data_IF_433941266600
#
_entry.id   IF_433941266600
#
_cell.length_a   1.000
_cell.length_b   1.000
_cell.length_c   1.000
_cell.angle_alpha   90.00
_cell.angle_beta   90.00
_cell.angle_gamma   90.00
#
_symmetry.space_group_name_H-M   'P 1'
#
loop_
_entity.id
_entity.type
_entity.pdbx_description
1 polymer ?
#
# COMPACT_ATOMS: atom_id res chain seq x y z
N UNK A 1 37.27 25.42 74.39
CA UNK A 1 38.05 25.68 72.91
C UNK A 1 38.41 24.32 72.52
N UNK A 2 38.18 24.36 70.83
CA UNK A 2 39.00 23.86 70.19
C UNK A 2 37.81 23.43 69.32
N UNK A 3 37.68 24.22 67.99
CA UNK A 3 36.59 24.26 67.18
C UNK A 3 36.67 22.89 66.00
N UNK A 4 35.62 22.05 65.61
CA UNK A 4 36.24 21.11 64.48
C UNK A 4 35.48 22.26 62.85
N UNK A 5 36.93 21.31 62.33
CA UNK A 5 36.84 22.01 60.76
C UNK A 5 36.76 20.27 60.55
N UNK A 6 35.29 20.21 60.24
CA UNK A 6 34.69 19.08 59.39
C UNK A 6 35.01 19.48 57.95
N UNK A 7 35.63 18.48 57.27
CA UNK A 7 36.10 19.18 55.66
C UNK A 7 34.65 18.27 54.95
N UNK A 8 33.82 19.12 54.61
CA UNK A 8 32.82 18.85 53.42
C UNK A 8 33.47 18.97 52.07
N UNK A 9 33.59 17.22 51.17
CA UNK A 9 34.09 16.71 50.34
C UNK A 9 32.93 17.28 49.39
N UNK A 10 33.09 17.97 48.51
CA UNK A 10 31.89 18.09 47.39
C UNK A 10 32.17 17.14 46.02
N UNK A 11 30.81 15.75 46.36
CA UNK A 11 30.62 15.39 45.13
C UNK A 11 29.97 15.76 43.88
N UNK A 12 30.72 15.70 42.80
CA UNK A 12 30.27 16.22 41.69
C UNK A 12 28.87 15.66 41.19
N UNK A 13 27.99 15.92 40.57
CA UNK A 13 26.76 15.38 40.03
C UNK A 13 27.77 15.71 38.38
N UNK A 14 26.95 14.13 38.33
CA UNK A 14 27.31 13.68 37.41
C UNK A 14 26.49 13.75 36.43
N UNK A 15 25.72 14.41 35.75
CA UNK A 15 24.71 14.32 34.51
C UNK A 15 24.65 13.52 33.76
N UNK A 16 23.86 12.26 33.78
CA UNK A 16 23.65 11.19 32.87
C UNK A 16 22.64 11.65 32.21
N UNK A 17 23.31 12.11 30.69
CA UNK A 17 22.88 12.60 29.63
C UNK A 17 21.66 11.12 28.99
N UNK A 18 20.66 11.00 28.71
CA UNK A 18 19.97 9.85 28.28
C UNK A 18 19.96 10.30 26.71
N UNK A 19 21.36 9.62 26.46
CA UNK A 19 21.41 9.71 24.72
C UNK A 19 20.68 8.73 24.20
N UNK A 20 20.00 9.01 23.31
CA UNK A 20 19.42 8.59 21.79
C UNK A 20 19.35 6.82 22.04
N UNK A 21 18.03 6.93 21.49
CA UNK A 21 17.10 4.94 21.73
C UNK A 21 17.75 5.32 20.31
N UNK A 22 18.95 4.65 20.61
CA UNK A 22 19.11 3.58 19.35
C UNK A 22 18.93 2.24 19.33
N UNK A 23 17.78 1.81 18.55
CA UNK A 23 17.10 0.74 18.19
C UNK A 23 18.76 -0.16 17.92
N UNK A 24 18.43 -1.52 19.16
CA UNK A 24 18.69 -2.60 19.11
C UNK A 24 18.24 -3.71 18.38
N UNK A 25 18.73 -3.98 17.29
CA UNK A 25 18.23 -5.29 16.70
C UNK A 25 18.89 -6.26 17.86
N UNK A 26 17.81 -7.11 18.04
CA UNK A 26 17.69 -7.90 18.82
C UNK A 26 17.82 -9.55 17.86
N UNK A 27 18.94 -10.00 17.98
CA UNK A 27 19.12 -11.26 17.07
C UNK A 27 18.24 -12.57 18.28
N UNK A 28 17.29 -12.43 18.08
CA UNK A 28 17.02 -14.50 19.17
C UNK A 28 16.90 -15.43 17.46
N UNK A 29 17.95 -16.34 17.79
CA UNK A 29 18.10 -17.09 16.95
C UNK A 29 18.43 -17.47 15.80
N UNK A 30 19.12 -16.66 14.95
CA UNK A 30 19.47 -16.52 13.47
C UNK A 30 18.38 -16.51 12.55
N UNK A 31 17.11 -16.13 12.92
CA UNK A 31 16.41 -15.93 11.78
C UNK A 31 16.14 -14.55 12.06
N UNK A 32 16.41 -14.10 10.98
CA UNK A 32 15.95 -12.45 10.62
C UNK A 32 14.52 -12.68 10.13
N UNK A 33 13.60 -12.85 10.89
CA UNK A 33 12.27 -12.72 10.63
C UNK A 33 12.39 -11.57 9.41
N UNK A 34 12.95 -11.90 7.70
CA UNK A 34 12.41 -11.07 6.92
C UNK A 34 10.78 -10.08 7.31
N UNK A 35 11.32 -8.68 7.22
CA UNK A 35 10.23 -8.06 7.57
C UNK A 35 9.03 -8.14 6.51
N UNK A 36 7.65 -9.08 6.73
CA UNK A 36 6.49 -9.19 5.57
C UNK A 36 6.41 -8.19 4.42
N UNK A 37 5.78 -8.22 3.65
CA UNK A 37 5.95 -6.93 2.85
C UNK A 37 5.24 -5.82 3.28
N UNK A 38 4.08 -6.43 4.00
CA UNK A 38 3.31 -5.36 4.84
C UNK A 38 3.97 -4.71 5.35
N UNK A 39 4.66 -4.89 6.31
CA UNK A 39 5.98 -4.36 7.19
C UNK A 39 6.46 -3.60 6.63
N UNK A 40 7.25 -3.62 5.12
CA UNK A 40 7.90 -3.17 5.19
C UNK A 40 7.34 -1.95 3.82
N UNK A 41 6.62 -1.71 3.54
CA UNK A 41 5.97 -0.36 2.59
C UNK A 41 4.64 0.23 3.80
N UNK A 42 3.93 -0.70 4.90
CA UNK A 42 3.46 -0.01 5.51
C UNK A 42 3.71 0.50 6.50
N UNK A 43 3.76 1.45 7.35
CA UNK A 43 4.47 1.73 8.75
C UNK A 43 4.45 2.76 9.30
N UNK A 44 4.41 3.59 10.43
CA UNK A 44 4.46 4.90 10.64
C UNK A 44 5.40 5.83 10.04
N UNK A 45 6.73 5.35 9.73
CA UNK A 45 7.78 6.12 8.81
C UNK A 45 7.31 5.88 7.45
N UNK A 46 6.49 5.21 6.95
CA UNK A 46 6.29 5.58 5.65
C UNK A 46 4.96 6.44 5.51
N UNK A 47 4.12 6.20 6.06
CA UNK A 47 2.74 6.78 5.47
C UNK A 47 2.24 8.22 6.60
N UNK A 48 1.68 8.76 6.12
CA UNK A 48 1.24 9.54 7.15
C UNK A 48 0.33 9.30 7.60
N UNK A 49 -0.98 8.40 7.09
CA UNK A 49 -2.06 7.84 7.89
C UNK A 49 -1.86 6.39 7.05
N UNK A 50 -1.95 5.41 7.97
CA UNK A 50 -2.51 4.10 8.00
C UNK A 50 -3.90 3.90 8.01
N UNK A 51 -4.71 3.26 7.18
CA UNK A 51 -6.01 3.48 7.28
C UNK A 51 -6.04 1.24 6.93
N UNK A 52 -6.99 1.01 7.92
CA UNK A 52 -7.29 -0.43 8.38
C UNK A 52 -9.15 -0.49 8.10
N UNK A 53 -9.83 -0.86 7.19
CA UNK A 53 -11.29 -1.05 7.32
C UNK A 53 -11.55 -2.41 7.16
N UNK A 54 -10.79 -3.12 7.93
CA UNK A 54 -10.82 -4.51 7.86
C UNK A 54 -10.48 -5.49 6.97
N UNK A 55 -11.02 -4.90 5.38
CA UNK A 55 -10.88 -6.00 4.04
C UNK A 55 -9.52 -5.49 3.69
N UNK A 56 -8.89 -4.35 3.83
CA UNK A 56 -7.45 -3.80 3.16
C UNK A 56 -6.58 -2.73 4.02
N UNK A 57 -5.43 -3.11 4.27
CA UNK A 57 -4.87 -1.81 4.99
C UNK A 57 -3.97 -1.02 3.89
N UNK A 58 -4.10 0.27 3.86
CA UNK A 58 -3.93 1.53 3.04
C UNK A 58 -2.76 2.22 3.50
N UNK A 59 -1.41 2.54 3.36
CA UNK A 59 -0.59 3.63 3.41
C UNK A 59 -1.17 4.82 2.39
N UNK A 60 -1.77 5.82 3.68
CA UNK A 60 -1.63 6.65 2.89
C UNK A 60 -0.59 7.93 2.91
N UNK A 61 -0.85 9.04 2.16
CA UNK A 61 -0.18 9.85 2.18
C UNK A 61 -0.66 11.36 1.57
N UNK A 62 -0.27 12.05 2.48
CA UNK A 62 -1.28 13.24 2.81
C UNK A 62 -0.56 14.32 1.29
N UNK A 63 0.43 14.34 1.41
CA UNK A 63 1.23 15.60 -0.42
C UNK A 63 0.54 14.79 -1.23
N UNK A 64 0.65 13.47 -1.07
CA UNK A 64 -0.08 12.64 -2.82
C UNK A 64 -1.11 12.63 -3.52
N UNK A 65 -1.96 12.94 -2.01
CA UNK A 65 -3.59 12.45 -1.62
C UNK A 65 -3.74 11.41 -2.07
N UNK A 66 -3.13 10.21 -2.12
CA UNK A 66 -3.00 9.10 -2.60
C UNK A 66 -2.40 7.93 -1.83
N UNK A 67 -2.22 6.96 -2.10
CA UNK A 67 -1.76 5.46 -1.27
C UNK A 67 -0.78 5.12 -1.97
N UNK A 68 0.54 5.12 -1.11
CA UNK A 68 2.10 4.87 -1.43
C UNK A 68 1.97 2.91 -1.45
N UNK A 69 0.86 2.41 -0.91
CA UNK A 69 0.65 1.03 -1.19
C UNK A 69 -0.69 0.28 -0.69
N UNK A 70 -1.19 -0.49 -0.64
CA UNK A 70 -2.12 -1.44 -0.43
C UNK A 70 -2.19 -2.83 0.08
N UNK A 71 -2.47 -3.37 1.10
CA UNK A 71 -2.31 -4.70 1.36
C UNK A 71 -3.58 -5.33 1.29
N UNK A 72 -3.65 -6.53 1.30
CA UNK A 72 -4.84 -7.18 1.30
C UNK A 72 -4.72 -8.50 1.18
N UNK A 73 -5.51 -9.78 1.60
CA UNK A 73 -4.99 -11.24 1.45
C UNK A 73 -6.45 -11.41 1.13
N UNK A 74 -6.47 -12.59 -0.18
CA UNK A 74 -7.50 -13.39 -0.55
C UNK A 74 -7.73 -14.26 -0.33
N UNK A 75 -8.56 -14.89 0.24
CA UNK A 75 -9.41 -16.56 0.60
C UNK A 75 -9.52 -16.96 -1.06
N UNK A 76 -9.13 -18.02 -0.96
CA UNK A 76 -9.52 -18.96 -2.58
C UNK A 76 -10.60 -19.08 -2.48
N UNK A 77 -11.18 -19.67 -1.18
CA UNK A 77 -12.87 -20.05 -1.65
C UNK A 77 -13.56 -19.24 -1.64
N UNK A 78 -13.29 -17.83 -1.33
CA UNK A 78 -14.37 -16.68 -1.54
C UNK A 78 -14.01 -16.32 -3.08
N UNK A 79 -12.73 -16.15 -3.91
CA UNK A 79 -12.88 -15.71 -4.77
C UNK A 79 -13.46 -16.53 -6.42
N UNK A 80 -14.13 -15.76 -6.85
CA UNK A 80 -15.53 -15.35 -7.81
C UNK A 80 -16.29 -16.39 -7.25
N UNK A 81 -16.86 -16.28 -6.11
CA UNK A 81 -17.84 -17.16 -5.23
C UNK A 81 -19.42 -16.21 -5.43
N UNK A 82 -19.68 -14.81 -5.06
CA UNK A 82 -21.02 -14.17 -5.28
C UNK A 82 -20.93 -13.82 -6.44
N UNK A 83 -19.87 -13.10 -6.92
CA UNK A 83 -19.83 -12.47 -8.19
C UNK A 83 -20.68 -10.81 -7.99
N UNK A 84 -20.97 -10.19 -7.11
CA UNK A 84 -21.89 -9.25 -7.09
C UNK A 84 -22.10 -8.39 -7.90
N UNK A 85 -22.58 -8.10 -9.09
CA UNK A 85 -23.07 -7.38 -10.46
C UNK A 85 -23.44 -5.90 -10.23
N UNK A 86 -23.67 -5.35 -8.95
CA UNK A 86 -23.53 -3.86 -8.48
C UNK A 86 -22.96 -3.19 -8.12
N UNK A 87 -22.24 -2.23 -8.50
CA UNK A 87 -21.17 -1.68 -7.62
C UNK A 87 -21.57 -0.48 -7.14
N UNK A 88 -21.02 -0.61 -6.05
CA UNK A 88 -20.93 0.50 -5.06
C UNK A 88 -20.66 2.33 -5.86
N UNK A 89 -21.37 3.23 -5.35
CA UNK A 89 -20.49 4.69 -5.60
C UNK A 89 -19.37 4.58 -5.22
N UNK A 90 -18.59 5.25 -5.96
CA UNK A 90 -16.85 5.44 -5.04
C UNK A 90 -17.22 6.59 -4.17
N UNK A 91 -16.77 6.61 -2.69
CA UNK A 91 -17.73 7.30 -1.60
C UNK A 91 -16.11 8.44 -1.04
N UNK A 92 -16.07 8.96 -0.09
CA UNK A 92 -15.04 9.56 0.35
C UNK A 92 -14.02 9.03 1.84
N UNK A 93 -12.80 8.69 1.93
CA UNK A 93 -12.25 8.21 2.83
C UNK A 93 -12.96 9.14 4.16
N UNK A 94 -13.86 8.34 5.41
CA UNK A 94 -14.24 9.37 6.05
C UNK A 94 -13.28 9.69 7.51
N UNK A 95 -11.77 8.75 7.29
CA UNK A 95 -10.99 8.74 8.79
C UNK A 95 -10.04 10.04 7.77
N UNK A 96 -9.79 10.11 6.73
CA UNK A 96 -9.21 11.39 6.62
C UNK A 96 -9.35 12.85 6.80
N UNK A 97 -8.72 13.90 7.07
CA UNK A 97 -9.24 15.22 7.15
C UNK A 97 -9.66 15.93 5.48
N UNK A 98 -10.50 16.41 5.59
CA UNK A 98 -10.98 17.06 4.42
C UNK A 98 -10.46 17.62 3.28
N UNK A 99 -9.31 18.36 3.99
CA UNK A 99 -7.75 19.42 3.14
C UNK A 99 -6.83 18.07 2.84
N UNK A 100 -6.88 16.87 3.24
CA UNK A 100 -6.40 15.32 2.76
C UNK A 100 -7.18 14.23 1.93
N UNK A 101 -8.49 14.64 1.68
CA UNK A 101 -9.22 13.75 0.44
C UNK A 101 -9.09 14.71 -0.58
N UNK A 102 -9.54 12.66 -1.73
CA UNK A 102 -9.48 14.07 -2.77
C UNK A 102 -11.33 13.42 -3.37
N UNK A 103 -11.89 13.93 -4.36
CA UNK A 103 -13.43 13.68 -4.59
C UNK A 103 -13.42 13.26 -6.03
N UNK A 104 -14.63 12.53 -6.54
CA UNK A 104 -14.87 11.93 -7.53
C UNK A 104 -14.44 13.24 -9.17
N UNK A 105 -14.73 14.39 -8.52
CA UNK A 105 -14.68 15.61 -10.06
C UNK A 105 -13.11 15.72 -10.08
N UNK A 106 -12.33 15.47 -9.01
CA UNK A 106 -10.78 15.26 -9.59
C UNK A 106 -10.02 14.14 -10.59
N UNK A 107 -10.98 13.57 -10.68
CA UNK A 107 -11.17 12.71 -11.87
C UNK A 107 -11.65 13.15 -13.47
N UNK A 108 -12.73 14.18 -13.36
CA UNK A 108 -13.25 14.78 -14.35
C UNK A 108 -12.92 15.57 -15.11
N UNK A 109 -12.45 15.00 -16.82
CA UNK A 109 -11.17 15.58 -17.14
C UNK A 109 -9.79 15.83 -17.76
N UNK A 110 -9.46 15.06 -16.48
CA UNK A 110 -8.15 14.54 -16.12
C UNK A 110 -7.56 13.59 -17.57
N UNK A 111 -8.26 12.78 -18.31
CA UNK A 111 -7.23 11.58 -18.88
C UNK A 111 -7.51 10.20 -18.39
N UNK A 112 -7.61 10.13 -16.55
CA UNK A 112 -7.44 8.98 -16.05
C UNK A 112 -8.59 8.32 -15.45
N UNK A 113 -8.81 7.16 -15.49
CA UNK A 113 -9.74 6.43 -15.09
C UNK A 113 -9.06 6.47 -12.96
N UNK A 114 -10.54 6.36 -12.62
CA UNK A 114 -10.44 5.68 -10.95
C UNK A 114 -9.66 4.32 -10.78
N UNK A 115 -9.20 4.07 -10.97
CA UNK A 115 -7.96 2.69 -10.72
C UNK A 115 -8.12 1.99 -9.35
N UNK A 116 -8.44 0.93 -9.01
CA UNK A 116 -8.36 0.56 -7.63
C UNK A 116 -6.67 -0.09 -7.64
N UNK A 117 -6.69 -0.19 -6.11
CA UNK A 117 -5.27 -0.89 -5.72
C UNK A 117 -5.47 -2.17 -5.39
N UNK A 118 -6.47 -2.45 -4.34
CA UNK A 118 -7.53 -3.67 -4.36
C UNK A 118 -8.22 -3.63 -4.80
N UNK A 119 -8.66 -4.72 -6.00
CA UNK A 119 -9.56 -4.89 -6.83
C UNK A 119 -11.23 -5.11 -6.92
N UNK A 120 -12.32 -4.08 -6.84
CA UNK A 120 -13.41 -4.40 -6.71
C UNK A 120 -14.12 -6.01 -6.98
N UNK A 121 -13.07 -6.71 -7.84
CA UNK A 121 -14.02 -8.31 -8.54
C UNK A 121 -13.00 -9.15 -7.25
N UNK A 122 -12.07 -8.90 -6.66
CA UNK A 122 -11.59 -9.94 -5.64
C UNK A 122 -11.97 -9.36 -4.00
N UNK A 123 -13.42 -8.81 -3.84
CA UNK A 123 -13.96 -8.27 -2.52
C UNK A 123 -15.85 -8.65 -3.04
N UNK A 124 -16.12 -8.70 -4.41
CA UNK A 124 -17.56 -8.83 -4.46
C UNK A 124 -17.96 -10.11 -4.15
N UNK A 125 -17.77 -10.74 -2.92
CA UNK A 125 -18.31 -11.98 -2.20
C UNK A 125 -19.09 -11.14 -1.30
N UNK A 126 -19.18 -10.27 -0.65
CA UNK A 126 -20.39 -9.66 0.38
C UNK A 126 -20.45 -7.89 -0.12
N UNK A 127 -21.47 -7.48 0.13
CA UNK A 127 -21.66 -6.37 -0.22
C UNK A 127 -20.83 -5.13 1.01
N UNK A 128 -20.19 -5.82 2.37
CA UNK A 128 -19.45 -4.88 3.32
C UNK A 128 -17.99 -4.76 2.16
N UNK A 129 -17.35 -6.20 2.14
CA UNK A 129 -15.88 -6.05 1.70
C UNK A 129 -16.09 -5.41 -0.06
N UNK A 130 -17.19 -4.97 -0.45
CA UNK A 130 -17.54 -4.52 -1.84
C UNK A 130 -17.09 -3.08 -1.86
N UNK A 131 -17.78 -2.97 -0.79
CA UNK A 131 -18.40 -1.38 -0.61
C UNK A 131 -17.21 -0.80 0.25
N UNK A 132 -16.30 -1.33 0.84
CA UNK A 132 -14.82 -1.37 1.69
C UNK A 132 -13.66 -0.34 0.89
N UNK A 133 -13.64 -1.09 -0.66
CA UNK A 133 -12.68 -0.83 -1.99
C UNK A 133 -13.03 0.28 -2.69
N UNK A 134 -14.72 0.73 -2.27
CA UNK A 134 -15.05 1.74 -3.09
C UNK A 134 -14.61 3.12 -2.34
N UNK A 135 -13.97 2.97 -1.44
CA UNK A 135 -13.52 4.46 -0.52
C UNK A 135 -12.56 4.98 -1.51
N UNK A 136 -12.19 6.53 -1.93
CA UNK A 136 -11.39 7.04 -2.54
C UNK A 136 -9.78 6.99 -2.22
N UNK A 137 -9.68 6.43 -0.81
CA UNK A 137 -8.18 6.57 -0.67
C UNK A 137 -7.51 5.13 -1.17
N UNK A 138 -8.23 3.86 -1.70
CA UNK A 138 -8.22 2.93 -2.28
C UNK A 138 -7.63 3.33 -3.79
N UNK A 139 -7.84 4.43 -4.40
CA UNK A 139 -8.61 4.76 -5.91
C UNK A 139 -7.27 5.89 -6.00
N UNK A 140 -6.43 5.49 -7.46
CA UNK A 140 -5.25 6.14 -8.47
C UNK A 140 -5.94 6.42 -9.65
N UNK A 141 -4.95 7.37 -9.90
CA UNK A 141 -5.01 7.65 -11.16
C UNK A 141 -4.56 6.61 -12.15
N UNK A 142 -5.24 5.78 -12.79
CA UNK A 142 -4.62 4.93 -13.76
C UNK A 142 -4.98 5.42 -14.83
N UNK A 143 -3.99 4.81 -16.09
CA UNK A 143 -3.61 4.97 -17.65
C UNK A 143 -5.19 3.90 -17.79
N UNK A 144 -6.25 4.60 -18.58
CA UNK A 144 -7.11 3.57 -19.25
C UNK A 144 -7.27 2.37 -19.50
N UNK A 145 -6.33 2.24 -20.35
CA UNK A 145 -5.32 1.03 -21.37
C UNK A 145 -4.38 0.01 -20.30
N UNK A 146 -4.38 0.66 -19.26
CA UNK A 146 -3.28 -0.24 -18.03
C UNK A 146 -4.66 -0.51 -16.97
N UNK A 147 -5.55 0.33 -16.89
CA UNK A 147 -6.14 -0.05 -15.58
C UNK A 147 -7.81 -1.60 -16.64
N UNK A 148 -8.10 -0.95 -17.81
CA UNK A 148 -9.18 -1.50 -18.56
C UNK A 148 -8.55 -2.91 -19.16
N UNK A 149 -7.23 -3.24 -19.01
CA UNK A 149 -6.46 -4.34 -19.87
C UNK A 149 -5.54 -4.84 -18.83
N UNK A 150 -4.36 -4.53 -18.94
CA UNK A 150 -3.43 -4.82 -18.52
C UNK A 150 -3.56 -5.28 -17.19
N UNK A 151 -3.82 -4.43 -16.31
CA UNK A 151 -3.93 -4.44 -14.81
C UNK A 151 -5.11 -5.59 -14.64
N UNK A 152 -6.20 -5.15 -15.06
CA UNK A 152 -7.44 -6.24 -15.12
C UNK A 152 -6.85 -7.64 -15.43
N UNK A 153 -6.04 -7.96 -16.41
CA UNK A 153 -5.76 -9.10 -16.94
C UNK A 153 -4.63 -9.86 -15.65
N UNK A 154 -3.87 -9.08 -15.10
CA UNK A 154 -3.24 -9.30 -13.59
C UNK A 154 -4.18 -9.99 -12.41
N UNK A 155 -5.34 -8.85 -12.12
CA UNK A 155 -6.30 -9.04 -11.16
C UNK A 155 -6.62 -10.47 -11.45
N UNK A 156 -7.21 -10.82 -12.68
CA UNK A 156 -7.43 -11.96 -12.89
C UNK A 156 -6.66 -12.76 -12.65
N UNK A 157 -5.44 -12.93 -13.07
CA UNK A 157 -4.48 -13.73 -12.38
C UNK A 157 -4.27 -13.91 -11.18
N UNK A 158 -4.47 -12.97 -10.28
CA UNK A 158 -4.07 -13.50 -8.89
C UNK A 158 -5.20 -13.91 -8.15
N UNK A 159 -6.65 -14.01 -8.60
CA UNK A 159 -7.36 -14.41 -8.11
C UNK A 159 -7.63 -15.82 -8.49
N UNK A 160 -7.32 -16.84 -9.70
CA UNK A 160 -6.95 -17.89 -10.39
C UNK A 160 -5.59 -18.08 -8.87
N UNK A 161 -5.06 -17.60 -8.82
CA UNK A 161 -3.87 -18.13 -8.14
C UNK A 161 -4.20 -18.11 -6.83
N UNK A 162 -4.85 -16.84 -6.07
CA UNK A 162 -5.76 -17.42 -4.48
C UNK A 162 -6.39 -18.56 -4.26
N UNK A 163 -7.06 -19.02 -5.59
CA UNK A 163 -8.11 -20.38 -5.83
C UNK A 163 -6.70 -21.33 -6.07
N UNK A 164 -5.55 -21.44 -6.38
CA UNK A 164 -4.68 -22.72 -6.52
C UNK A 164 -3.98 -22.79 -5.13
N UNK A 165 -3.90 -21.47 -4.79
CA UNK A 165 -2.99 -21.74 -3.09
C UNK A 165 -3.60 -21.87 -2.42
N UNK A 166 -5.17 -21.32 -2.55
CA UNK A 166 -6.12 -21.33 -0.97
C UNK A 166 -5.86 -20.29 -0.27
N UNK A 167 -4.40 -19.51 -0.10
CA UNK A 167 -4.77 -18.17 0.74
C UNK A 167 -3.56 -17.13 -0.30
N UNK A 168 -3.50 -16.53 -0.97
CA UNK A 168 -2.58 -15.43 -1.05
C UNK A 168 -2.84 -13.82 -0.78
N UNK A 169 -1.47 -13.44 -0.50
CA UNK A 169 -1.33 -12.27 0.52
C UNK A 169 -0.63 -11.23 -0.60
N UNK A 170 -1.24 -10.08 -0.83
CA UNK A 170 -0.75 -9.24 -1.55
C UNK A 170 -0.70 -7.96 -1.41
N UNK A 171 1.00 -7.52 -1.69
CA UNK A 171 0.85 -6.09 -1.59
C UNK A 171 1.23 -5.23 -2.73
N UNK A 172 0.32 -4.18 -3.27
CA UNK A 172 0.55 -3.64 -4.31
C UNK A 172 1.36 -2.16 -3.60
N UNK A 173 2.46 -1.27 -4.73
CA UNK A 173 2.83 -0.41 -4.39
C UNK A 173 3.30 0.74 -5.14
N UNK A 174 2.62 1.84 -5.14
CA UNK A 174 2.70 3.09 -5.53
C UNK A 174 3.91 3.61 -6.32
N UNK A 175 4.30 3.53 -7.73
CA UNK A 175 5.65 4.15 -7.91
C UNK A 175 5.72 5.53 -7.96
N UNK A 176 5.88 6.84 -7.09
CA UNK A 176 5.81 7.93 -7.56
C UNK A 176 7.03 8.24 -7.96
N UNK A 177 7.21 9.71 -9.01
CA UNK A 177 8.19 10.51 -9.19
C UNK A 177 8.65 11.36 -8.72
N UNK A 178 9.91 11.55 -8.10
CA UNK A 178 10.10 13.09 -6.82
C UNK A 178 9.42 13.99 -7.43
N UNK A 179 8.66 14.65 -8.75
CA UNK A 179 8.29 15.52 -9.02
C UNK A 179 7.10 15.14 -10.25
N UNK A 180 6.04 14.13 -9.51
CA UNK A 180 4.50 13.72 -9.95
C UNK A 180 4.06 14.65 -10.42
N UNK A 181 3.65 14.54 -11.86
CA UNK A 181 2.17 15.56 -11.81
C UNK A 181 1.03 15.00 -11.06
N UNK A 182 -0.06 16.55 -11.21
CA UNK A 182 -1.00 16.29 -10.22
C UNK A 182 -2.07 16.81 -11.44
N UNK A 183 -3.40 16.07 -10.77
CA UNK A 183 -4.48 16.19 -11.50
C UNK A 183 -5.26 16.94 -10.20
N UNK A 184 -6.69 17.07 -11.17
CA UNK A 184 -7.87 17.69 -10.35
C UNK A 184 -7.37 19.12 -9.50
N UNK A 185 -8.80 19.33 -8.80
CA UNK A 185 -8.57 20.27 -7.76
C UNK A 185 -7.67 20.56 -6.69
N UNK A 186 -7.97 19.18 -5.78
CA UNK A 186 -7.41 18.44 -4.74
C UNK A 186 -5.70 17.91 -5.10
N UNK A 187 -5.11 18.37 -6.23
CA UNK A 187 -4.10 18.44 -6.39
C UNK A 187 -2.79 17.15 -6.70
N UNK A 188 -3.81 15.92 -6.13
CA UNK A 188 -3.72 14.27 -6.66
C UNK A 188 -2.15 14.35 -7.32
N UNK A 189 -1.63 13.23 -6.86
CA UNK A 189 -0.63 12.62 -7.80
C UNK A 189 -0.71 12.13 -8.74
N UNK A 190 -0.46 11.43 -9.95
CA UNK A 190 0.18 11.07 -11.05
C UNK A 190 1.09 9.71 -10.61
N UNK A 191 0.82 8.95 -10.39
CA UNK A 191 1.94 7.88 -10.38
C UNK A 191 2.78 7.50 -11.75
N UNK A 192 4.16 6.99 -11.40
CA UNK A 192 5.01 6.47 -13.00
C UNK A 192 4.76 4.93 -12.88
N UNK A 193 3.98 4.00 -12.12
CA UNK A 193 3.61 2.81 -12.14
C UNK A 193 3.21 2.36 -10.96
N UNK A 194 3.37 1.00 -10.80
CA UNK A 194 2.89 0.36 -9.68
C UNK A 194 3.71 -1.10 -9.45
N UNK A 195 3.98 -1.63 -8.63
CA UNK A 195 3.81 -2.94 -8.45
C UNK A 195 3.22 -3.49 -7.69
N UNK A 196 2.92 -5.29 -7.87
CA UNK A 196 2.25 -5.99 -7.06
C UNK A 196 3.23 -7.13 -6.70
N UNK A 197 3.40 -7.75 -5.38
CA UNK A 197 3.72 -8.49 -4.61
C UNK A 197 2.73 -9.64 -4.14
N UNK A 198 2.88 -11.07 -4.81
CA UNK A 198 1.83 -11.75 -4.52
C UNK A 198 3.69 -13.07 -3.25
N UNK A 199 2.40 -13.04 -2.40
CA UNK A 199 3.40 -14.32 -1.75
C UNK A 199 2.18 -14.82 -0.92
N UNK A 200 2.67 -16.42 -0.52
CA UNK A 200 2.27 -17.09 0.26
C UNK A 200 3.32 -17.86 1.00
N UNK A 201 3.89 -17.53 2.65
CA UNK A 201 4.91 -18.06 2.93
C UNK A 201 4.66 -19.89 2.99
N UNK A 202 3.42 -20.10 3.24
CA UNK A 202 2.81 -22.00 4.21
C UNK A 202 3.68 -22.17 2.65
N UNK A 203 3.40 -21.99 1.35
CA UNK A 203 3.34 -22.72 -0.02
C UNK A 203 4.76 -22.10 -0.33
N UNK A 204 5.56 -21.60 0.36
CA UNK A 204 6.87 -21.19 -0.74
C UNK A 204 6.77 -20.22 -1.59
N UNK A 205 5.65 -19.64 -2.34
CA UNK A 205 5.25 -18.99 -3.44
C UNK A 205 5.39 -17.35 -3.59
N UNK A 206 6.23 -16.90 -4.38
CA UNK A 206 6.74 -15.24 -4.35
C UNK A 206 6.47 -15.10 -6.06
N UNK A 207 6.00 -13.78 -5.98
CA UNK A 207 5.75 -13.45 -7.47
C UNK A 207 5.48 -11.65 -7.62
N UNK A 208 6.35 -10.83 -8.45
CA UNK A 208 6.19 -9.60 -8.36
C UNK A 208 5.96 -9.52 -9.54
N UNK A 209 5.32 -7.92 -10.01
CA UNK A 209 5.00 -7.71 -11.65
C UNK A 209 5.32 -6.27 -11.26
N UNK A 210 5.39 -5.05 -12.10
CA UNK A 210 5.64 -4.12 -12.44
C UNK A 210 4.80 -3.71 -13.60
N UNK A 211 4.08 -2.26 -13.52
CA UNK A 211 3.26 -1.94 -15.04
C UNK A 211 3.09 -0.13 -14.82
N UNK A 212 4.08 0.15 -16.32
CA UNK A 212 4.10 1.88 -15.97
C UNK A 212 2.41 2.33 -16.34
N UNK A 213 2.24 3.35 -15.68
CA UNK A 213 1.41 4.08 -15.65
C UNK A 213 1.19 5.53 -16.54
N UNK A 214 1.42 4.88 -18.25
CA UNK A 214 1.26 5.67 -19.54
C UNK A 214 0.39 5.55 -19.84
N UNK A 215 -0.57 6.92 -20.62
CA UNK A 215 -1.45 7.43 -21.43
C UNK A 215 -1.35 7.32 -22.43
N UNK A 216 -1.51 6.57 -23.34
CA UNK A 216 -1.67 6.17 -25.15
C UNK A 216 -1.08 5.01 -25.24
N UNK A 217 -0.52 4.38 -24.26
CA UNK A 217 -0.05 2.61 -24.91
C UNK A 217 -1.00 1.55 -25.34
N UNK A 218 -0.90 0.70 -26.05
CA UNK A 218 -1.88 0.02 -26.42
C UNK A 218 -1.53 -1.15 -25.68
N UNK A 219 -2.49 -2.18 -25.24
CA UNK A 219 -2.02 -3.26 -24.66
C UNK A 219 -2.68 -4.53 -25.17
N UNK A 220 -2.76 -4.62 -26.67
CA UNK A 220 -3.57 -5.76 -27.90
C UNK A 220 -2.63 -6.32 -27.43
N UNK A 221 -1.18 -6.75 -27.12
CA UNK A 221 -0.42 -7.49 -27.03
C UNK A 221 0.23 -7.81 -25.82
N UNK A 222 -0.34 -7.31 -24.41
CA UNK A 222 0.18 -7.12 -23.37
C UNK A 222 -0.06 -8.92 -23.16
N UNK A 223 1.28 -9.23 -22.43
CA UNK A 223 1.42 -10.63 -21.99
C UNK A 223 2.10 -10.43 -20.26
N UNK A 224 1.43 -10.72 -19.60
CA UNK A 224 1.74 -10.73 -18.60
C UNK A 224 3.00 -11.21 -17.86
N UNK A 225 3.79 -12.24 -18.52
CA UNK A 225 4.95 -12.39 -18.33
C UNK A 225 6.25 -11.82 -18.12
N UNK A 226 5.80 -10.30 -19.62
CA UNK A 226 6.82 -9.14 -19.66
C UNK A 226 6.92 -8.32 -18.63
N UNK A 227 5.72 -8.57 -17.70
CA UNK A 227 5.67 -7.71 -16.27
C UNK A 227 6.10 -8.02 -15.42
N UNK A 228 6.72 -9.41 -15.17
CA UNK A 228 7.20 -9.93 -14.22
C UNK A 228 8.34 -9.38 -13.87
N UNK A 229 9.04 -9.02 -12.60
CA UNK A 229 9.98 -8.59 -11.89
C UNK A 229 10.35 -9.23 -11.01
N UNK A 230 11.89 -8.78 -10.36
CA UNK A 230 12.02 -9.79 -9.52
C UNK A 230 11.87 -8.87 -8.19
N UNK A 231 11.13 -9.33 -7.53
CA UNK A 231 10.72 -8.56 -6.24
C UNK A 231 11.35 -8.33 -5.33
N UNK A 232 12.85 -8.86 -5.27
CA UNK A 232 14.11 -7.54 -4.52
C UNK A 232 13.99 -5.97 -4.95
N UNK A 233 13.23 -5.75 -6.36
CA UNK A 233 13.27 -4.45 -7.00
C UNK A 233 12.50 -3.59 -6.26
N UNK A 234 11.13 -3.99 -5.82
CA UNK A 234 9.84 -3.45 -5.54
C UNK A 234 10.48 -2.54 -4.34
N UNK A 235 9.76 -0.91 -4.74
CA UNK A 235 10.63 -0.18 -3.57
C UNK A 235 8.94 1.02 -4.05
N UNK A 236 9.05 2.06 -2.66
CA UNK A 236 8.11 3.09 -3.41
C UNK A 236 8.98 3.82 -3.64
#
# INVERSE_FOLDING_TARGET
MYQNKLLLLLFPFIFLACGGATTTNTTINGFTSELSYKEKFINEHNCSQIIDNEFIVMCYDYQKKAVKSVSYTLLGDLMNETNIDERPSFHVEKELQSKDRISTTDYTNSGYDKGHMAPDASFDWSEESLDAVYTLANIIPQAPQVNRRSWAKLESYVRDKAQELGELNVVNVVKYGQRSSRMGKNQMAISKGYYKVLYNEDENYEECFYYNNKLGVSADNDVLEEHGVSCAVVSN
#
